data_IF_488185005512
#
_entry.id   IF_488185005512
#
_cell.length_a   1.000
_cell.length_b   1.000
_cell.length_c   1.000
_cell.angle_alpha   90.00
_cell.angle_beta   90.00
_cell.angle_gamma   90.00
#
_symmetry.space_group_name_H-M   'P 1'
#
loop_
_entity.id
_entity.type
_entity.pdbx_description
1 polymer ?
#
# COMPACT_ATOMS: atom_id res chain seq x y z
N UNK A 1 0.16 27.05 -79.61
CA UNK A 1 0.63 26.20 -78.90
C UNK A 1 1.24 26.91 -77.91
N UNK A 2 0.84 26.68 -76.72
CA UNK A 2 1.30 25.88 -75.26
C UNK A 2 2.13 26.56 -74.31
N UNK A 3 1.65 26.76 -73.36
CA UNK A 3 2.45 27.69 -72.16
C UNK A 3 1.44 28.38 -70.93
N UNK A 4 0.78 27.53 -70.41
CA UNK A 4 0.07 27.54 -69.04
C UNK A 4 -0.25 26.37 -68.30
N UNK A 5 0.93 26.34 -67.56
CA UNK A 5 0.93 25.38 -66.45
C UNK A 5 2.14 25.36 -65.53
N UNK A 6 2.46 25.69 -64.52
CA UNK A 6 4.01 26.08 -64.05
C UNK A 6 3.40 26.15 -62.55
N UNK A 7 2.19 27.08 -62.16
CA UNK A 7 1.43 27.57 -60.41
C UNK A 7 1.20 26.47 -60.02
N UNK A 8 0.66 25.38 -60.25
CA UNK A 8 -0.40 24.36 -59.51
C UNK A 8 0.76 23.19 -59.32
N UNK A 9 1.88 23.08 -59.62
CA UNK A 9 2.37 21.81 -59.22
C UNK A 9 3.32 22.23 -57.97
N UNK A 10 3.42 23.56 -58.01
CA UNK A 10 4.43 23.69 -56.53
C UNK A 10 3.77 24.19 -55.56
N UNK A 11 2.70 24.48 -55.31
CA UNK A 11 1.32 24.61 -54.39
C UNK A 11 0.95 23.63 -53.88
N UNK A 12 0.78 22.38 -54.65
CA UNK A 12 0.55 21.09 -54.45
C UNK A 12 1.46 20.33 -53.55
N UNK A 13 3.01 20.30 -54.04
CA UNK A 13 4.20 19.85 -53.49
C UNK A 13 4.28 20.35 -51.83
N UNK A 14 4.07 21.64 -51.92
CA UNK A 14 4.25 22.62 -50.58
C UNK A 14 2.75 21.72 -49.37
N UNK A 15 1.62 21.61 -49.91
CA UNK A 15 0.45 21.45 -48.84
C UNK A 15 0.84 20.20 -48.72
N UNK A 16 1.05 19.02 -49.72
CA UNK A 16 1.43 17.75 -49.40
C UNK A 16 2.57 17.48 -48.31
N UNK A 17 3.81 18.48 -48.44
CA UNK A 17 4.78 18.29 -47.55
C UNK A 17 4.31 18.98 -46.25
N UNK A 18 3.44 19.76 -46.21
CA UNK A 18 2.61 20.55 -44.75
C UNK A 18 1.68 19.12 -44.10
N UNK A 19 1.17 18.53 -44.93
CA UNK A 19 0.61 17.55 -44.10
C UNK A 19 1.02 16.27 -43.91
N UNK A 20 2.11 16.00 -44.64
CA UNK A 20 2.91 14.77 -43.63
C UNK A 20 3.43 15.29 -42.83
N UNK A 21 4.15 16.67 -42.43
CA UNK A 21 4.70 17.05 -41.46
C UNK A 21 3.75 17.61 -40.37
N UNK A 22 2.31 17.71 -40.94
CA UNK A 22 1.35 17.53 -39.38
C UNK A 22 0.97 16.26 -39.19
N UNK A 23 0.75 15.15 -39.55
CA UNK A 23 0.28 13.78 -39.44
C UNK A 23 1.63 13.19 -38.46
N UNK A 24 2.77 13.70 -39.47
CA UNK A 24 3.92 12.98 -38.59
C UNK A 24 4.35 13.58 -37.10
N UNK A 25 3.67 14.80 -37.06
CA UNK A 25 3.83 15.43 -35.67
C UNK A 25 2.84 15.15 -34.89
N UNK A 26 1.12 14.53 -35.38
CA UNK A 26 0.76 13.79 -34.33
C UNK A 26 0.72 12.68 -34.22
N UNK A 27 1.07 11.65 -35.32
CA UNK A 27 1.53 10.40 -34.34
C UNK A 27 3.08 10.80 -33.41
N UNK A 28 4.08 11.54 -33.59
CA UNK A 28 4.82 11.91 -32.69
C UNK A 28 4.02 11.89 -31.19
N UNK A 29 3.23 12.74 -30.98
CA UNK A 29 2.33 13.39 -30.08
C UNK A 29 1.41 12.29 -29.36
N UNK A 30 0.88 11.66 -30.14
CA UNK A 30 0.30 10.14 -29.45
C UNK A 30 1.17 9.25 -29.04
N UNK A 31 2.04 9.18 -30.07
CA UNK A 31 3.34 8.14 -29.53
C UNK A 31 3.83 8.32 -28.21
N UNK A 32 4.38 9.88 -27.79
CA UNK A 32 4.57 10.55 -26.44
C UNK A 32 3.67 10.50 -25.94
N UNK A 33 2.12 10.52 -25.60
CA UNK A 33 1.02 10.63 -25.27
C UNK A 33 0.87 8.57 -24.16
N UNK A 34 1.01 7.94 -24.90
CA UNK A 34 0.90 6.81 -24.74
C UNK A 34 1.85 6.24 -23.92
N UNK A 35 3.05 6.84 -24.44
CA UNK A 35 4.28 6.31 -23.63
C UNK A 35 4.47 6.99 -22.27
N UNK A 36 3.83 7.90 -22.22
CA UNK A 36 3.42 8.68 -20.83
C UNK A 36 2.69 8.91 -20.03
N UNK A 37 1.42 8.28 -20.69
CA UNK A 37 0.43 7.35 -20.06
C UNK A 37 0.93 6.14 -19.18
N UNK A 38 1.43 4.98 -19.82
CA UNK A 38 2.54 3.98 -19.57
C UNK A 38 3.02 4.17 -18.41
N UNK A 39 3.85 5.42 -18.78
CA UNK A 39 5.24 5.75 -17.32
C UNK A 39 4.46 6.05 -16.12
N UNK A 40 3.37 6.47 -15.96
CA UNK A 40 2.34 7.26 -15.24
C UNK A 40 1.91 6.16 -14.14
N UNK A 41 1.16 5.22 -15.30
CA UNK A 41 0.63 3.88 -14.70
C UNK A 41 1.50 2.84 -13.82
N UNK A 42 2.95 3.02 -14.27
CA UNK A 42 3.86 1.94 -14.26
C UNK A 42 4.28 2.55 -12.34
N UNK A 43 4.41 3.98 -12.80
CA UNK A 43 5.17 4.49 -11.07
C UNK A 43 4.51 4.58 -10.28
N UNK A 44 2.78 5.03 -10.33
CA UNK A 44 1.53 4.69 -9.54
C UNK A 44 1.79 3.33 -9.27
N UNK A 45 1.50 2.10 -9.82
CA UNK A 45 2.10 1.24 -9.47
C UNK A 45 3.22 0.78 -8.47
N UNK A 46 4.05 0.96 -8.92
CA UNK A 46 5.15 0.90 -8.28
C UNK A 46 5.45 1.98 -6.79
N UNK A 47 4.89 3.07 -6.68
CA UNK A 47 4.88 3.71 -5.99
C UNK A 47 3.86 3.03 -4.71
N UNK A 48 2.84 2.55 -5.55
CA UNK A 48 1.96 2.07 -4.74
C UNK A 48 2.24 0.67 -3.62
N UNK A 49 3.27 -0.09 -4.25
CA UNK A 49 3.77 -1.23 -4.09
C UNK A 49 4.88 -0.99 -3.20
N UNK A 50 5.47 0.13 -3.12
CA UNK A 50 6.80 0.22 -2.35
C UNK A 50 6.40 0.90 -1.04
N UNK A 51 5.15 1.29 -1.00
CA UNK A 51 4.24 1.83 0.06
C UNK A 51 3.50 1.08 0.98
N UNK A 52 2.89 -0.05 -0.03
CA UNK A 52 2.27 -0.89 1.28
C UNK A 52 3.01 -1.98 1.58
N UNK A 53 4.45 -2.12 1.20
CA UNK A 53 5.50 -2.84 1.53
C UNK A 53 6.09 -2.31 2.90
N UNK A 54 6.55 -1.31 2.62
CA UNK A 54 7.36 -0.21 3.95
C UNK A 54 5.75 -0.25 4.64
N UNK A 55 4.35 0.34 4.46
CA UNK A 55 3.26 -0.21 5.51
C UNK A 55 3.45 -1.75 6.40
N UNK A 56 3.33 -2.72 5.23
CA UNK A 56 3.87 -4.41 5.52
C UNK A 56 5.14 -4.43 6.68
N UNK A 57 6.03 -3.99 6.65
CA UNK A 57 7.09 -4.00 7.40
C UNK A 57 6.98 -2.94 8.91
N UNK A 58 6.18 -1.93 8.61
CA UNK A 58 6.44 -1.02 9.60
C UNK A 58 4.75 -1.57 10.67
N UNK A 59 4.19 -2.24 10.22
CA UNK A 59 3.13 -3.25 10.60
C UNK A 59 3.41 -4.14 11.28
N UNK A 60 4.33 -5.05 10.93
CA UNK A 60 5.44 -6.40 11.34
C UNK A 60 6.37 -5.28 12.81
N UNK A 61 6.39 -4.56 12.77
CA UNK A 61 7.63 -3.66 13.31
C UNK A 61 6.53 -3.83 14.76
N UNK A 62 5.47 -3.16 14.61
CA UNK A 62 4.45 -2.48 15.89
C UNK A 62 3.92 -3.75 16.53
N UNK A 63 3.67 -4.86 15.66
CA UNK A 63 3.00 -5.80 16.78
C UNK A 63 4.16 -6.19 17.61
N UNK A 64 5.55 -6.79 16.99
CA UNK A 64 6.66 -7.56 17.85
C UNK A 64 6.67 -6.45 18.95
N UNK A 65 7.17 -5.24 18.56
CA UNK A 65 7.17 -4.28 19.48
C UNK A 65 6.31 -4.16 20.85
N UNK A 66 4.57 -4.09 20.49
CA UNK A 66 3.34 -4.24 21.09
C UNK A 66 3.77 -5.57 22.13
N UNK A 67 4.12 -6.60 21.30
CA UNK A 67 4.07 -8.70 22.22
C UNK A 67 5.13 -8.35 23.48
N UNK A 68 6.21 -7.28 22.62
CA UNK A 68 7.23 -7.18 24.16
C UNK A 68 7.31 -6.45 25.20
N UNK A 69 6.58 -5.33 24.98
CA UNK A 69 6.64 -4.61 26.01
C UNK A 69 5.18 -5.07 26.85
N UNK A 70 4.09 -5.75 25.99
CA UNK A 70 2.64 -6.51 26.97
C UNK A 70 3.40 -8.02 27.91
N UNK A 71 4.73 -8.29 27.53
CA UNK A 71 5.36 -9.44 27.63
C UNK A 71 5.69 -9.20 29.25
N UNK A 72 6.36 -7.83 29.27
CA UNK A 72 7.50 -7.48 30.57
C UNK A 72 6.15 -6.38 31.19
N UNK A 73 5.06 -5.71 30.86
CA UNK A 73 4.03 -5.35 31.69
C UNK A 73 3.34 -6.83 32.60
N UNK A 74 3.05 -7.69 31.85
CA UNK A 74 2.39 -9.20 32.38
C UNK A 74 3.56 -9.55 33.49
N UNK A 75 5.05 -9.76 33.34
CA UNK A 75 5.93 -9.64 33.97
C UNK A 75 5.91 -8.74 35.51
N UNK A 76 5.84 -7.76 35.18
CA UNK A 76 6.14 -6.45 36.21
C UNK A 76 5.14 -6.22 37.02
N UNK A 77 3.39 -6.50 36.64
CA UNK A 77 2.29 -6.44 37.59
C UNK A 77 2.19 -4.36 36.78
N UNK A 78 2.75 -3.84 36.80
CA UNK A 78 3.00 -2.69 36.56
C UNK A 78 2.14 -2.35 34.81
N UNK A 79 0.28 -1.70 35.77
CA UNK A 79 -0.60 -1.31 34.56
C UNK A 79 -0.76 0.17 34.05
N UNK A 80 0.29 0.84 34.85
CA UNK A 80 -0.50 2.50 34.66
C UNK A 80 0.77 3.02 33.03
N UNK A 81 1.76 3.31 33.35
CA UNK A 81 2.26 3.89 32.08
C UNK A 81 2.16 3.10 31.12
N UNK A 82 2.35 1.49 31.42
CA UNK A 82 2.57 0.05 30.60
C UNK A 82 1.65 0.04 30.03
N UNK A 83 0.49 0.53 30.16
CA UNK A 83 -0.79 0.19 29.70
C UNK A 83 -1.04 1.13 28.40
N UNK A 84 -0.78 2.47 28.68
CA UNK A 84 -1.09 3.50 27.61
C UNK A 84 -0.04 3.69 26.27
N UNK A 85 1.13 3.35 26.37
CA UNK A 85 2.22 2.59 25.72
C UNK A 85 1.75 1.63 24.90
N UNK A 86 1.13 0.89 25.30
CA UNK A 86 0.81 -0.53 24.63
C UNK A 86 -0.74 -0.38 23.89
N UNK A 87 -1.64 0.76 24.52
CA UNK A 87 -2.54 1.12 23.64
C UNK A 87 -2.31 2.22 22.15
N UNK A 88 -1.25 2.82 22.61
CA UNK A 88 -0.90 3.86 21.37
C UNK A 88 -0.16 2.89 20.39
N UNK A 89 0.27 1.47 20.48
CA UNK A 89 1.20 0.75 19.92
C UNK A 89 -0.10 0.04 19.11
N UNK A 90 -1.39 -0.27 19.96
CA UNK A 90 -2.54 -0.57 19.39
C UNK A 90 -3.09 0.16 18.61
N UNK A 91 -3.22 1.74 18.47
CA UNK A 91 -3.70 2.29 17.82
C UNK A 91 -2.97 2.39 16.34
N UNK A 92 -1.40 2.49 16.52
CA UNK A 92 -0.62 2.75 15.54
C UNK A 92 -0.73 1.48 14.69
N UNK A 93 -0.96 0.56 15.26
CA UNK A 93 -0.62 -0.82 14.30
C UNK A 93 -2.40 -1.20 13.87
N UNK A 94 -3.63 -0.36 14.10
CA UNK A 94 -4.75 0.03 13.41
C UNK A 94 -4.87 0.88 12.57
N UNK A 95 -3.98 2.00 12.74
CA UNK A 95 -4.19 3.18 11.77
C UNK A 95 -3.10 2.76 10.43
N UNK A 96 -1.98 1.97 10.35
CA UNK A 96 -1.25 1.46 9.35
C UNK A 96 -2.30 -0.20 9.15
N UNK A 97 -2.92 -0.61 9.59
CA UNK A 97 -3.74 -1.70 8.89
C UNK A 97 -5.00 -1.08 8.67
N UNK A 98 -5.44 0.30 8.64
CA UNK A 98 -6.64 1.01 7.79
C UNK A 98 -6.06 1.14 6.48
N UNK A 99 -5.11 1.50 6.31
CA UNK A 99 -3.92 2.15 5.61
C UNK A 99 -3.33 1.18 4.50
N UNK A 100 -3.13 -0.70 5.13
CA UNK A 100 -3.10 -1.29 4.30
C UNK A 100 -4.63 -1.89 3.52
N UNK A 101 -5.66 -1.83 4.63
CA UNK A 101 -6.76 -2.60 4.38
C UNK A 101 -7.57 -1.66 3.07
N UNK A 102 -6.81 -0.53 2.49
CA UNK A 102 -7.10 -0.09 1.16
C UNK A 102 -6.76 -0.28 -0.15
N UNK A 103 -5.78 -1.06 0.12
CA UNK A 103 -5.25 -1.79 -1.11
C UNK A 103 -5.89 -3.29 -1.00
N UNK A 104 -7.26 -3.85 -0.42
CA UNK A 104 -7.20 -5.71 0.17
C UNK A 104 -9.16 -5.37 -0.17
N UNK A 105 -9.20 -6.36 -0.54
CA UNK A 105 -10.53 -7.10 -0.01
C UNK A 105 -11.32 -7.14 0.73
N UNK A 106 -12.76 -6.65 1.53
CA UNK A 106 -13.23 -6.47 2.86
C UNK A 106 -12.52 -7.41 4.08
N UNK A 107 -12.85 -8.76 3.95
CA UNK A 107 -12.39 -9.71 4.36
C UNK A 107 -11.08 -9.41 5.01
N UNK A 108 -10.03 -8.78 4.35
CA UNK A 108 -9.18 -8.46 4.70
C UNK A 108 -9.07 -7.29 5.60
N UNK A 109 -9.77 -6.27 5.20
CA UNK A 109 -9.54 -4.72 6.18
C UNK A 109 -10.67 -5.72 7.35
N UNK A 110 -11.62 -6.35 7.95
CA UNK A 110 -11.93 -6.72 9.04
C UNK A 110 -11.00 -7.66 10.00
N UNK A 111 -10.12 -8.36 9.18
CA UNK A 111 -9.17 -8.85 9.82
C UNK A 111 -7.87 -7.46 10.84
N UNK A 112 -7.52 -6.76 9.97
CA UNK A 112 -6.72 -5.75 11.08
C UNK A 112 -7.72 -4.96 11.37
N UNK A 113 -8.81 -4.64 11.08
CA UNK A 113 -9.59 -4.10 12.45
C UNK A 113 -9.59 -5.08 13.93
N UNK A 114 -10.07 -6.10 13.14
CA UNK A 114 -10.44 -7.19 14.42
C UNK A 114 -9.30 -7.12 15.54
N UNK A 115 -7.83 -7.55 14.84
CA UNK A 115 -6.80 -7.62 15.72
C UNK A 115 -6.14 -6.60 16.47
N UNK A 116 -6.31 -5.17 15.96
CA UNK A 116 -6.10 -4.02 16.73
C UNK A 116 -7.12 -3.61 17.79
N UNK A 117 -8.57 -3.93 17.75
CA UNK A 117 -9.40 -4.12 18.88
C UNK A 117 -8.60 -5.62 20.09
N UNK A 118 -8.31 -6.34 19.43
CA UNK A 118 -7.28 -7.39 20.37
C UNK A 118 -6.72 -6.84 21.00
N UNK A 119 -5.06 -6.19 20.41
CA UNK A 119 -4.64 -5.60 20.93
C UNK A 119 -4.60 -4.40 22.02
N UNK A 120 -6.00 -3.72 21.99
CA UNK A 120 -6.13 -2.61 22.81
C UNK A 120 -6.70 -3.93 23.93
N UNK A 121 -7.14 -4.47 24.01
CA UNK A 121 -7.73 -5.42 25.08
C UNK A 121 -7.05 -5.92 25.79
N UNK A 122 -5.35 -6.39 25.35
CA UNK A 122 -4.26 -6.81 25.79
C UNK A 122 -3.70 -5.83 26.14
N UNK A 123 -3.54 -4.53 26.05
CA UNK A 123 -3.15 -3.44 26.47
C UNK A 123 -3.51 -2.73 27.62
N UNK A 124 -5.09 -3.29 27.82
CA UNK A 124 -5.87 -2.71 28.88
C UNK A 124 -5.75 -4.11 29.95
N UNK A 125 -5.68 -5.00 29.72
CA UNK A 125 -5.90 -6.48 31.02
C UNK A 125 -4.43 -7.12 31.23
N UNK A 126 -2.91 -6.82 29.88
CA UNK A 126 -2.19 -7.75 30.35
C UNK A 126 -1.22 -7.25 31.53
N UNK A 127 -1.39 -6.09 32.10
CA UNK A 127 -0.65 -6.66 33.41
C UNK A 127 -1.38 -6.66 34.41
N UNK A 128 -2.63 -7.47 34.81
CA UNK A 128 -3.07 -7.77 35.50
C UNK A 128 -3.72 -9.04 35.17
N UNK A 129 -3.20 -9.92 34.03
CA UNK A 129 -3.55 -11.26 33.74
C UNK A 129 -3.05 -11.81 34.17
N UNK A 130 -3.43 -13.09 35.20
CA UNK A 130 -2.42 -14.65 35.14
C UNK A 130 -1.55 -15.04 34.16
N UNK A 131 -0.87 -15.59 33.83
CA UNK A 131 0.52 -15.52 33.06
C UNK A 131 -0.28 -16.77 31.58
N UNK A 132 -0.98 -17.35 32.13
CA UNK A 132 -1.52 -18.82 31.38
C UNK A 132 -2.67 -18.17 30.75
N UNK A 133 -3.48 -16.75 31.06
CA UNK A 133 -4.73 -16.68 30.41
C UNK A 133 -4.14 -15.71 29.27
N UNK A 134 -3.11 -14.67 29.97
CA UNK A 134 -2.03 -14.15 28.86
C UNK A 134 -1.59 -14.80 27.60
N UNK A 135 -0.94 -16.05 27.96
CA UNK A 135 -0.54 -16.37 26.60
C UNK A 135 -1.63 -16.80 25.88
N UNK A 136 -2.90 -17.25 26.47
CA UNK A 136 -4.09 -17.39 25.69
C UNK A 136 -4.29 -16.93 24.77
N UNK A 137 -4.66 -15.32 25.17
CA UNK A 137 -4.99 -14.10 24.49
C UNK A 137 -3.71 -13.93 23.36
N UNK A 138 -2.91 -13.92 23.60
CA UNK A 138 -1.95 -13.55 22.76
C UNK A 138 -1.58 -14.51 22.07
N UNK A 139 -1.31 -16.00 21.89
CA UNK A 139 -1.80 -17.03 21.27
C UNK A 139 -2.85 -16.59 20.09
N UNK A 140 -3.69 -16.24 20.46
CA UNK A 140 -4.99 -16.01 19.48
C UNK A 140 -4.69 -14.64 18.80
N UNK A 141 -3.94 -13.82 19.29
CA UNK A 141 -3.54 -12.61 18.72
C UNK A 141 -2.48 -12.91 17.53
N UNK A 142 -1.38 -13.82 18.10
CA UNK A 142 -0.61 -14.43 16.98
C UNK A 142 -0.46 -14.91 16.12
N UNK A 143 -1.72 -15.82 16.38
CA UNK A 143 -2.90 -16.44 14.87
C UNK A 143 -3.08 -15.54 13.69
N UNK A 144 -4.22 -14.12 14.27
CA UNK A 144 -4.24 -13.25 13.60
C UNK A 144 -3.85 -12.53 12.81
N UNK A 145 -2.78 -12.30 13.69
CA UNK A 145 -1.16 -11.79 12.96
C UNK A 145 -0.70 -12.71 11.78
N UNK A 146 -0.60 -13.90 12.15
CA UNK A 146 -0.25 -14.58 11.22
C UNK A 146 -0.91 -14.60 9.49
N UNK A 147 -2.33 -14.62 9.93
CA UNK A 147 -3.17 -14.24 8.72
C UNK A 147 -2.64 -12.53 7.88
N UNK A 148 -2.67 -11.92 8.48
CA UNK A 148 -2.23 -10.34 8.13
C UNK A 148 -0.88 -10.35 7.40
N UNK A 149 0.10 -10.95 8.16
CA UNK A 149 1.16 -11.20 7.45
C UNK A 149 1.60 -11.99 6.33
N UNK A 150 0.96 -13.39 6.09
CA UNK A 150 0.49 -13.83 5.16
C UNK A 150 0.08 -12.55 3.75
N UNK A 151 -0.93 -12.05 4.01
CA UNK A 151 -1.52 -10.66 3.16
C UNK A 151 -0.28 -9.98 2.73
N UNK A 152 0.72 -9.88 3.81
CA UNK A 152 1.81 -8.46 3.42
C UNK A 152 3.02 -9.36 2.38
N UNK A 153 3.13 -10.99 2.83
CA UNK A 153 3.45 -11.79 2.03
C UNK A 153 3.16 -12.03 0.83
N UNK A 154 2.34 -11.64 0.13
CA UNK A 154 1.05 -11.79 -0.67
C UNK A 154 1.39 -10.21 -1.85
N UNK A 155 1.72 -9.41 -0.96
CA UNK A 155 1.59 -7.92 -1.77
C UNK A 155 3.23 -7.80 -2.06
N UNK A 156 4.05 -8.26 -1.09
CA UNK A 156 5.51 -8.60 -2.23
C UNK A 156 5.84 -9.35 -3.16
N UNK A 157 5.03 -10.65 -3.33
CA UNK A 157 5.13 -11.53 -3.89
C UNK A 157 4.43 -10.92 -5.82
N UNK A 158 3.71 -9.49 -5.25
CA UNK A 158 2.91 -9.15 -6.63
C UNK A 158 2.30 -9.90 -6.77
N UNK A 159 1.09 -10.86 -6.16
CA UNK A 159 -0.08 -11.27 -6.26
C UNK A 159 -1.23 -10.22 -5.71
N UNK A 160 -0.94 -9.11 -5.50
CA UNK A 160 -1.84 -7.87 -5.14
C UNK A 160 -2.67 -7.10 -6.18
N UNK A 161 -2.56 -8.05 -7.63
CA UNK A 161 -3.72 -7.48 -8.66
C UNK A 161 -3.79 -8.61 -9.22
#
# INVERSE_FOLDING_TARGET
MAGADSGSSGVNRLAMVSVVIALMSLAAAVLQNVNYARSIDSIQRNVLRAESLRSCKDIIGVFFEFRLKAEAANMSGSAGMAAIELRTLAYRFGALGTFLANFQEQPARDRYTALAWHLDRIAGEAASLPKTEFDALFNEADKQFTAINNDCVRAATGHLL
#
